data_IF_688390857460
#
_entry.id   IF_688390857460
#
_cell.length_a   1.000
_cell.length_b   1.000
_cell.length_c   1.000
_cell.angle_alpha   90.00
_cell.angle_beta   90.00
_cell.angle_gamma   90.00
#
_symmetry.space_group_name_H-M   'P 1'
#
loop_
_entity.id
_entity.type
_entity.pdbx_description
1 polymer ?
#
# COMPACT_ATOMS: atom_id res chain seq x y z
N UNK A 1 21.06 23.62 -7.13
CA UNK A 1 21.71 23.15 -6.03
C UNK A 1 20.71 21.71 -6.12
N UNK A 2 21.56 20.48 -5.74
CA UNK A 2 20.92 18.96 -5.79
C UNK A 2 20.09 18.88 -5.32
N UNK A 3 18.80 18.10 -5.61
CA UNK A 3 18.04 18.13 -3.86
C UNK A 3 18.25 16.94 -3.24
N UNK A 4 19.35 16.19 -3.99
CA UNK A 4 20.14 15.04 -3.38
C UNK A 4 21.21 15.29 -2.95
N UNK A 5 21.45 15.12 -1.50
CA UNK A 5 23.23 15.17 -0.94
C UNK A 5 23.40 13.39 -0.60
N UNK A 6 24.84 12.92 -1.22
CA UNK A 6 25.46 12.10 -0.84
C UNK A 6 25.22 10.94 0.03
N UNK A 7 24.48 9.69 -0.10
CA UNK A 7 24.57 8.55 0.77
C UNK A 7 25.65 7.66 1.26
N UNK A 8 26.28 7.73 2.76
CA UNK A 8 27.10 6.90 3.09
C UNK A 8 26.57 5.89 2.92
N UNK A 9 27.26 4.21 2.28
CA UNK A 9 26.52 3.10 2.20
C UNK A 9 26.99 2.01 2.85
N UNK A 10 28.54 2.70 3.90
CA UNK A 10 28.71 1.52 4.95
C UNK A 10 28.34 1.77 5.94
N UNK A 11 27.42 3.77 6.23
CA UNK A 11 26.46 4.11 7.13
C UNK A 11 25.00 3.26 6.81
N UNK A 12 24.67 2.90 6.09
CA UNK A 12 23.61 2.71 5.70
C UNK A 12 22.37 3.50 5.25
N UNK A 13 22.98 4.57 5.10
CA UNK A 13 21.92 5.94 4.63
C UNK A 13 21.21 5.70 3.91
N UNK A 14 19.52 6.39 4.30
CA UNK A 14 18.43 6.24 3.67
C UNK A 14 17.89 7.93 3.24
N UNK A 15 17.38 8.42 2.57
CA UNK A 15 16.76 9.65 2.57
C UNK A 15 14.98 9.17 2.60
N UNK A 16 14.64 9.93 3.65
CA UNK A 16 12.95 9.95 4.06
C UNK A 16 12.68 11.13 3.59
N UNK A 17 11.52 11.68 3.46
CA UNK A 17 10.77 12.64 2.65
C UNK A 17 9.29 12.91 4.22
N UNK A 18 8.99 14.26 4.04
CA UNK A 18 7.88 14.43 5.33
C UNK A 18 7.01 15.18 4.28
N UNK A 19 5.79 15.25 3.93
CA UNK A 19 4.64 16.15 3.73
C UNK A 19 4.78 16.92 4.55
N UNK A 20 4.81 18.68 3.99
CA UNK A 20 4.53 19.98 4.75
C UNK A 20 3.21 20.17 4.33
N UNK A 21 2.91 20.82 5.77
CA UNK A 21 1.21 21.24 5.57
C UNK A 21 1.18 22.24 4.49
N UNK A 22 -0.23 22.11 3.98
CA UNK A 22 -0.16 23.33 2.66
C UNK A 22 0.01 24.42 3.09
N UNK A 23 1.20 25.00 2.49
CA UNK A 23 1.21 26.68 2.86
C UNK A 23 -0.25 27.36 1.70
N UNK A 24 -0.23 28.76 1.75
CA UNK A 24 -1.11 29.37 1.00
C UNK A 24 -0.83 29.09 -0.81
N UNK A 25 -0.09 27.92 -1.00
CA UNK A 25 0.29 27.27 -2.32
C UNK A 25 -0.38 25.87 -2.94
N UNK A 26 -0.41 25.84 -4.28
CA UNK A 26 -1.63 24.40 -4.57
C UNK A 26 -0.28 22.89 -4.67
N UNK A 27 0.76 23.72 -4.73
CA UNK A 27 1.92 23.07 -4.91
C UNK A 27 2.41 22.40 -3.70
N UNK A 28 2.39 21.01 -4.16
CA UNK A 28 2.94 19.84 -2.50
C UNK A 28 4.89 19.83 -2.40
N UNK A 29 4.49 20.25 -0.83
CA UNK A 29 6.07 20.67 -0.67
C UNK A 29 6.36 19.26 0.41
N UNK A 30 7.65 19.34 0.14
CA UNK A 30 8.21 17.72 1.07
C UNK A 30 9.48 18.60 1.22
N UNK A 31 9.52 18.43 2.85
CA UNK A 31 11.22 18.24 3.46
C UNK A 31 11.67 16.88 3.39
N UNK A 32 13.27 16.94 2.90
CA UNK A 32 13.58 15.51 2.83
C UNK A 32 15.16 15.82 3.90
N UNK A 33 15.49 14.45 4.65
CA UNK A 33 16.19 14.38 5.55
C UNK A 33 17.21 13.02 5.36
N UNK A 34 18.26 12.71 5.68
CA UNK A 34 19.28 11.90 5.50
C UNK A 34 19.24 11.17 7.22
N UNK A 35 19.19 9.71 6.99
CA UNK A 35 19.19 9.03 8.69
C UNK A 35 19.92 7.85 7.79
N UNK A 36 20.19 7.07 9.03
CA UNK A 36 20.99 5.73 8.69
C UNK A 36 19.92 4.55 8.80
N UNK A 37 19.89 3.58 8.12
CA UNK A 37 18.65 2.39 8.25
C UNK A 37 19.10 1.46 9.92
N UNK A 38 18.12 1.66 10.71
CA UNK A 38 18.73 1.12 11.89
C UNK A 38 18.55 1.78 13.41
N UNK A 39 18.79 3.34 13.11
CA UNK A 39 18.96 4.39 13.57
C UNK A 39 17.30 4.32 14.59
N UNK A 40 17.09 3.89 15.94
CA UNK A 40 16.06 3.44 16.59
C UNK A 40 15.15 4.95 16.96
N UNK A 41 15.89 6.30 16.50
CA UNK A 41 14.70 7.09 16.68
C UNK A 41 14.68 7.86 15.28
N UNK A 42 15.02 6.76 14.61
CA UNK A 42 14.10 7.53 12.80
C UNK A 42 13.22 6.34 12.50
N UNK A 43 11.81 7.01 13.32
CA UNK A 43 10.93 6.32 12.84
C UNK A 43 10.29 6.47 11.62
N UNK A 44 10.02 5.92 10.62
CA UNK A 44 9.28 6.17 8.90
C UNK A 44 8.53 5.09 8.95
N UNK A 45 7.30 5.71 7.80
CA UNK A 45 6.58 4.83 6.49
C UNK A 45 6.91 4.68 5.74
N UNK A 46 6.88 3.72 4.59
CA UNK A 46 7.25 3.70 3.26
C UNK A 46 5.60 4.06 2.39
N UNK A 47 6.10 3.91 1.18
CA UNK A 47 5.36 4.00 -0.35
C UNK A 47 5.17 2.91 -1.23
N UNK A 48 4.45 2.34 -1.01
CA UNK A 48 4.59 1.38 -2.34
C UNK A 48 3.64 1.48 -3.57
N UNK A 49 4.01 1.75 -4.46
CA UNK A 49 3.08 2.07 -5.40
C UNK A 49 3.39 1.66 -6.89
N UNK A 50 2.71 2.28 -7.86
CA UNK A 50 3.36 1.92 -9.08
C UNK A 50 3.80 3.11 -10.01
N UNK A 51 4.79 2.85 -10.52
CA UNK A 51 5.51 4.58 -10.72
C UNK A 51 4.65 5.02 -12.14
N UNK A 52 4.12 4.55 -12.53
CA UNK A 52 3.84 4.95 -14.12
C UNK A 52 4.15 5.20 -15.13
N UNK A 53 3.17 5.91 -16.12
CA UNK A 53 3.86 6.41 -17.31
C UNK A 53 4.31 7.57 -16.76
N UNK A 54 5.84 7.81 -17.41
CA UNK A 54 7.25 8.70 -17.34
C UNK A 54 6.77 9.97 -18.31
N UNK A 55 5.32 9.92 -19.08
CA UNK A 55 4.74 10.88 -20.36
C UNK A 55 4.28 12.27 -19.82
N UNK A 56 3.47 12.17 -18.06
CA UNK A 56 3.40 13.03 -17.73
C UNK A 56 3.90 13.29 -16.37
N UNK A 57 4.73 14.01 -16.12
CA UNK A 57 5.30 14.94 -14.54
C UNK A 57 4.58 16.18 -14.12
N UNK A 58 4.78 15.89 -13.18
CA UNK A 58 4.27 17.12 -12.20
C UNK A 58 4.91 17.78 -11.28
N UNK A 59 5.35 19.06 -11.19
CA UNK A 59 6.25 19.09 -10.07
C UNK A 59 5.82 19.86 -8.59
N UNK A 60 6.34 18.98 -7.99
CA UNK A 60 6.54 18.78 -6.28
C UNK A 60 7.53 20.51 -6.20
N UNK A 61 7.47 20.71 -4.71
CA UNK A 61 8.78 21.18 -4.20
C UNK A 61 9.72 20.37 -3.03
N UNK A 62 10.76 20.14 -3.08
CA UNK A 62 11.37 19.44 -2.20
C UNK A 62 12.75 20.38 -1.43
N UNK A 63 12.21 20.47 -0.20
CA UNK A 63 12.98 21.61 0.77
C UNK A 63 13.14 23.23 -0.24
N UNK A 64 12.34 23.24 -1.11
CA UNK A 64 12.22 24.75 -1.55
C UNK A 64 12.95 24.71 -3.19
N UNK A 65 13.09 23.71 -3.24
CA UNK A 65 13.82 23.48 -4.99
C UNK A 65 12.32 22.25 -6.13
N UNK A 66 12.35 22.84 -6.89
CA UNK A 66 11.51 22.30 -7.33
C UNK A 66 12.02 20.49 -8.05
N UNK A 67 11.08 20.05 -8.15
CA UNK A 67 11.43 17.90 -8.49
C UNK A 67 10.37 17.55 -9.54
N UNK A 68 10.69 16.73 -10.24
CA UNK A 68 9.20 16.22 -10.98
C UNK A 68 8.95 15.11 -10.71
N UNK A 69 7.88 14.04 -9.98
CA UNK A 69 7.23 12.85 -10.19
C UNK A 69 6.21 12.50 -11.19
N UNK A 70 5.87 11.76 -11.44
CA UNK A 70 4.89 10.84 -12.05
C UNK A 70 3.74 11.20 -11.66
N UNK A 71 2.74 11.33 -12.96
CA UNK A 71 1.04 11.74 -12.49
C UNK A 71 0.72 10.74 -11.39
N UNK A 72 1.13 9.47 -11.17
CA UNK A 72 0.29 8.35 -10.07
C UNK A 72 1.43 8.40 -8.88
N UNK A 73 2.58 9.27 -8.77
CA UNK A 73 2.92 9.43 -6.99
C UNK A 73 2.22 10.59 -7.14
N UNK A 74 2.15 11.56 -7.74
CA UNK A 74 1.32 12.90 -7.51
C UNK A 74 0.55 13.00 -6.98
N UNK A 75 -1.00 12.20 -7.06
CA UNK A 75 -1.78 11.47 -6.69
C UNK A 75 -1.71 10.95 -5.39
N UNK A 76 -0.65 10.06 -5.73
CA UNK A 76 -0.59 9.54 -4.10
C UNK A 76 -0.27 10.48 -2.75
N UNK A 77 0.20 11.14 -3.26
CA UNK A 77 1.36 12.19 -2.38
C UNK A 77 -0.04 13.21 -1.98
N UNK A 78 -0.64 13.83 -3.15
CA UNK A 78 -1.96 14.62 -2.92
C UNK A 78 -2.87 13.75 -1.78
N UNK A 79 -3.09 12.84 -1.90
CA UNK A 79 -4.00 11.56 -0.75
C UNK A 79 -3.59 11.48 0.17
N UNK A 80 -2.35 11.01 0.36
CA UNK A 80 -1.23 11.19 1.92
C UNK A 80 -1.40 12.13 2.69
N UNK A 81 -1.72 13.65 1.70
CA UNK A 81 -2.18 14.94 2.10
C UNK A 81 -3.18 15.03 2.50
N UNK A 82 -4.25 14.47 1.92
CA UNK A 82 -5.65 14.77 1.88
C UNK A 82 -5.96 13.77 3.14
N UNK A 83 -5.41 12.35 3.60
CA UNK A 83 -6.06 12.15 4.37
C UNK A 83 -5.16 12.52 6.18
N UNK A 84 -4.16 13.16 5.62
CA UNK A 84 -3.30 14.19 7.02
C UNK A 84 -2.28 13.49 7.61
N UNK A 85 -1.38 12.20 6.40
CA UNK A 85 -0.59 11.80 6.53
C UNK A 85 0.73 12.11 6.68
N UNK A 86 1.55 13.21 7.91
CA UNK A 86 2.49 13.75 8.42
C UNK A 86 3.60 12.85 9.12
N UNK A 87 3.75 11.83 8.71
CA UNK A 87 5.09 11.04 9.36
C UNK A 87 6.06 11.33 7.98
N UNK A 88 7.55 10.66 8.54
CA UNK A 88 8.30 11.03 7.33
C UNK A 88 8.00 9.12 6.63
N UNK A 89 8.51 9.51 5.34
CA UNK A 89 8.03 8.55 4.29
C UNK A 89 9.46 7.94 3.54
N UNK A 90 9.95 6.88 3.25
CA UNK A 90 10.47 6.78 2.08
C UNK A 90 9.73 6.17 0.97
N UNK A 91 10.31 7.00 -0.13
CA UNK A 91 9.64 6.83 -1.78
C UNK A 91 10.25 7.25 -2.62
N UNK A 92 10.89 5.20 -2.76
CA UNK A 92 11.72 4.77 -4.21
C UNK A 92 12.08 6.24 -5.04
N UNK A 93 11.34 6.67 -5.78
CA UNK A 93 11.50 7.79 -6.94
C UNK A 93 12.01 8.64 -6.49
N UNK A 94 11.87 9.30 -5.19
CA UNK A 94 12.40 10.41 -4.39
C UNK A 94 13.40 10.20 -3.43
N UNK A 95 13.56 9.30 -2.66
CA UNK A 95 14.56 8.97 -1.78
C UNK A 95 15.89 8.41 -2.55
N UNK A 96 15.87 7.74 -3.85
CA UNK A 96 16.88 7.75 -4.30
C UNK A 96 17.09 8.69 -5.52
N UNK A 97 18.41 8.76 -5.98
CA UNK A 97 18.92 9.58 -6.63
C UNK A 97 18.66 8.72 -8.08
N UNK A 98 17.95 9.03 -9.06
CA UNK A 98 17.84 7.83 -9.89
C UNK A 98 18.37 7.86 -10.97
N UNK A 99 19.64 9.20 -11.24
CA UNK A 99 20.41 9.29 -12.14
C UNK A 99 21.79 8.12 -11.82
N UNK A 100 21.91 8.15 -10.40
CA UNK A 100 23.67 7.64 -9.84
C UNK A 100 22.86 6.34 -9.57
N UNK A 101 23.84 5.44 -10.88
CA UNK A 101 23.36 3.80 -10.62
C UNK A 101 23.93 2.85 -9.31
N UNK A 102 25.11 3.79 -9.10
CA UNK A 102 25.86 3.01 -7.96
C UNK A 102 24.64 3.12 -6.36
N UNK A 103 24.37 4.30 -6.65
CA UNK A 103 23.45 4.76 -5.20
C UNK A 103 22.04 3.51 -5.15
N UNK A 104 21.60 4.04 -6.48
CA UNK A 104 20.26 3.23 -6.98
C UNK A 104 20.65 1.34 -6.96
N UNK A 105 21.74 0.98 -7.10
CA UNK A 105 21.92 -0.26 -6.76
C UNK A 105 21.66 -0.94 -5.55
N UNK A 106 22.75 -0.03 -4.67
CA UNK A 106 22.88 -0.38 -3.26
C UNK A 106 21.69 0.37 -2.50
N UNK A 107 20.95 1.24 -2.63
CA UNK A 107 19.44 1.15 -2.26
C UNK A 107 18.36 0.50 -2.25
N UNK A 108 18.30 -0.24 -4.27
CA UNK A 108 17.59 -1.56 -4.22
C UNK A 108 18.30 -2.66 -3.49
N UNK A 109 19.34 -3.41 -3.39
CA UNK A 109 19.83 -3.50 -2.47
C UNK A 109 19.25 -3.92 -0.81
N UNK A 110 19.05 -3.30 -0.58
CA UNK A 110 18.46 -2.87 0.82
C UNK A 110 17.15 -2.23 0.90
N UNK A 111 16.22 -2.77 0.07
CA UNK A 111 14.52 -2.33 -0.13
C UNK A 111 14.20 -3.76 1.00
N UNK A 112 14.20 -4.89 1.09
CA UNK A 112 14.00 -5.67 2.12
C UNK A 112 13.88 -5.13 3.36
N UNK A 113 15.49 -4.79 3.53
CA UNK A 113 15.43 -4.24 5.28
C UNK A 113 14.83 -2.71 5.33
N UNK A 114 14.90 -2.01 4.35
CA UNK A 114 13.84 -0.54 4.51
C UNK A 114 12.45 -1.11 4.61
N UNK A 115 12.07 -1.80 3.94
CA UNK A 115 10.36 -2.33 3.85
C UNK A 115 10.00 -2.88 5.23
N UNK A 116 10.87 -3.77 5.91
CA UNK A 116 10.37 -4.38 7.18
C UNK A 116 10.67 -3.94 8.11
N UNK A 117 11.36 -2.34 7.85
CA UNK A 117 11.51 -1.66 9.33
C UNK A 117 11.36 -0.65 9.26
N UNK A 118 10.00 -0.02 8.22
CA UNK A 118 9.07 0.89 8.02
C UNK A 118 7.91 0.50 9.07
N UNK A 119 7.47 1.58 9.74
CA UNK A 119 6.36 1.51 10.98
C UNK A 119 4.77 0.65 10.38
N UNK A 120 4.66 1.56 9.01
CA UNK A 120 3.84 1.40 8.07
C UNK A 120 3.90 1.09 7.01
N UNK A 121 3.88 0.50 5.71
CA UNK A 121 3.74 0.74 4.44
C UNK A 121 2.13 0.94 4.01
N UNK A 122 2.26 2.17 3.33
CA UNK A 122 1.40 2.78 2.59
C UNK A 122 1.13 2.17 0.94
N UNK A 123 0.36 1.35 0.92
CA UNK A 123 -0.25 0.44 -0.73
C UNK A 123 -1.06 1.80 -1.37
N UNK A 124 -0.65 2.00 -2.17
CA UNK A 124 -1.26 2.94 -3.28
C UNK A 124 -1.71 2.29 -4.06
N UNK A 125 -2.99 2.16 -4.54
CA UNK A 125 -3.20 1.29 -5.76
C UNK A 125 -3.81 2.09 -6.58
N UNK A 126 -3.98 3.70 -6.80
CA UNK A 126 -4.30 4.44 -7.83
C UNK A 126 -5.61 4.86 -7.30
N UNK A 127 -5.78 6.62 -8.00
CA UNK A 127 -6.89 6.81 -8.20
C UNK A 127 -8.23 5.81 -7.99
N UNK A 128 -9.67 6.42 -7.52
CA UNK A 128 -10.91 5.71 -7.23
C UNK A 128 -11.89 5.88 -8.06
N UNK A 129 -12.70 5.25 -8.87
CA UNK A 129 -14.08 5.42 -9.11
C UNK A 129 -15.15 5.10 -8.43
N UNK A 130 -16.11 5.35 -8.55
CA UNK A 130 -17.55 5.24 -8.33
C UNK A 130 -17.80 3.64 -7.54
N UNK A 131 -17.33 2.78 -8.26
CA UNK A 131 -17.41 1.02 -8.05
C UNK A 131 -16.37 1.17 -6.79
N UNK A 132 -14.59 1.20 -7.55
CA UNK A 132 -14.02 0.93 -6.14
C UNK A 132 -14.16 1.82 -5.05
N UNK A 133 -14.77 2.91 -4.89
CA UNK A 133 -15.19 3.59 -3.60
C UNK A 133 -16.22 2.77 -2.99
N UNK A 134 -17.42 2.19 -3.97
CA UNK A 134 -18.63 1.13 -2.95
C UNK A 134 -17.37 -0.06 -2.76
N UNK A 135 -17.00 -0.58 -3.05
CA UNK A 135 -16.36 -1.85 -2.92
C UNK A 135 -15.07 -1.07 -1.49
N UNK A 136 -14.26 -0.45 -1.37
CA UNK A 136 -13.61 -0.46 -0.31
C UNK A 136 -14.51 0.37 0.96
N UNK A 137 -15.53 1.39 0.77
CA UNK A 137 -16.89 1.22 1.47
C UNK A 137 -17.31 -0.10 2.70
N UNK A 138 -17.79 -0.73 1.31
CA UNK A 138 -18.33 -2.19 1.90
C UNK A 138 -17.16 -3.04 3.04
N UNK A 139 -15.91 -3.32 2.33
CA UNK A 139 -14.84 -3.64 2.75
C UNK A 139 -14.65 -2.46 4.38
N UNK A 140 -14.95 -1.76 4.63
CA UNK A 140 -14.10 -1.12 5.83
C UNK A 140 -15.44 -1.11 6.66
N UNK A 141 -16.69 -1.13 6.30
CA UNK A 141 -17.54 -1.62 7.23
C UNK A 141 -17.85 -2.71 7.46
N UNK A 142 -17.35 -4.22 6.92
CA UNK A 142 -17.24 -5.80 6.98
C UNK A 142 -16.49 -6.16 7.39
N UNK A 143 -15.21 -5.81 7.00
CA UNK A 143 -13.63 -6.48 6.82
C UNK A 143 -13.30 -6.62 8.13
N UNK A 144 -14.02 -5.14 9.10
CA UNK A 144 -13.51 -5.55 11.01
C UNK A 144 -13.49 -6.44 11.74
N UNK A 145 -15.44 -7.18 10.94
CA UNK A 145 -15.88 -8.00 11.74
C UNK A 145 -15.28 -9.81 10.91
N UNK A 146 -15.33 -9.36 9.53
CA UNK A 146 -14.54 -10.70 9.34
C UNK A 146 -13.08 -11.29 9.56
N UNK A 147 -12.33 -9.97 9.54
CA UNK A 147 -10.92 -10.77 10.29
C UNK A 147 -11.14 -10.95 11.88
N UNK A 148 -11.86 -10.16 12.93
CA UNK A 148 -11.91 -10.51 14.40
C UNK A 148 -12.35 -12.25 13.94
N UNK A 149 -13.23 -12.56 13.24
CA UNK A 149 -14.43 -13.93 13.33
C UNK A 149 -12.79 -15.40 12.58
N UNK A 150 -11.78 -14.05 11.90
CA UNK A 150 -10.81 -15.50 11.57
C UNK A 150 -11.33 -16.33 10.16
N UNK A 151 -12.25 -15.41 9.52
CA UNK A 151 -13.03 -15.94 8.64
C UNK A 151 -11.59 -15.90 7.20
N UNK A 152 -10.18 -15.65 7.45
CA UNK A 152 -9.25 -15.91 6.53
C UNK A 152 -9.19 -17.53 7.12
N UNK A 153 -9.09 -18.24 7.79
CA UNK A 153 -9.17 -20.04 8.20
C UNK A 153 -10.30 -20.71 8.02
N UNK A 154 -11.62 -19.93 7.33
CA UNK A 154 -12.94 -21.07 6.68
C UNK A 154 -12.62 -21.72 5.24
N UNK A 155 -12.71 -23.03 5.76
CA UNK A 155 -12.66 -24.33 4.86
C UNK A 155 -13.38 -23.61 3.38
N UNK A 156 -13.13 -23.14 2.16
CA UNK A 156 -14.18 -23.26 1.16
C UNK A 156 -14.32 -24.39 0.81
N UNK A 157 -15.87 -24.89 0.47
CA UNK A 157 -15.84 -25.91 -0.59
C UNK A 157 -15.68 -25.33 -2.06
N UNK A 158 -14.14 -25.91 -1.99
CA UNK A 158 -14.03 -25.89 -3.51
C UNK A 158 -13.54 -25.45 -4.57
N UNK A 159 -13.72 -23.72 -3.91
CA UNK A 159 -12.78 -22.45 -4.74
C UNK A 159 -11.73 -22.41 -4.25
N UNK A 160 -10.67 -21.72 -4.96
CA UNK A 160 -9.58 -21.39 -4.28
C UNK A 160 -9.54 -19.74 -3.47
N UNK A 161 -10.25 -20.19 -2.20
CA UNK A 161 -9.78 -18.51 -1.30
C UNK A 161 -8.60 -18.20 -1.70
N UNK A 162 -8.94 -16.33 -1.80
CA UNK A 162 -8.43 -15.01 -2.56
C UNK A 162 -7.97 -15.08 -1.43
N UNK A 163 -6.58 -15.38 -0.45
CA UNK A 163 -6.16 -14.28 0.36
C UNK A 163 -5.06 -13.32 -0.64
N UNK A 164 -4.98 -12.65 -0.55
CA UNK A 164 -3.99 -11.57 -1.59
C UNK A 164 -2.63 -11.97 -1.05
N UNK A 165 -2.34 -12.01 0.50
CA UNK A 165 -0.96 -12.70 1.15
C UNK A 165 -1.00 -13.96 0.43
N UNK A 166 -1.79 -14.80 0.19
CA UNK A 166 -1.05 -16.09 -0.48
C UNK A 166 -1.21 -16.02 -1.93
N UNK A 167 -1.98 -15.47 -2.51
CA UNK A 167 -1.87 -14.74 -4.33
C UNK A 167 -0.59 -13.72 -4.30
N UNK A 168 -0.40 -13.00 -3.54
CA UNK A 168 0.96 -12.86 -4.15
C UNK A 168 2.25 -13.55 -3.33
N UNK A 169 2.43 -14.15 -2.33
CA UNK A 169 3.37 -15.42 -2.14
C UNK A 169 2.74 -16.31 -3.07
N UNK A 170 2.24 -16.81 -3.15
CA UNK A 170 1.74 -18.10 -4.39
C UNK A 170 2.18 -17.93 -5.75
N UNK A 171 3.29 -16.91 -6.03
CA UNK A 171 3.87 -16.77 -7.35
C UNK A 171 5.43 -17.50 -6.96
N UNK A 172 5.60 -18.15 -6.53
CA UNK A 172 6.66 -18.67 -5.53
C UNK A 172 7.12 -20.47 -5.90
N UNK A 173 6.10 -21.42 -5.05
CA UNK A 173 5.77 -22.58 -4.83
C UNK A 173 4.62 -23.33 -4.68
N UNK A 174 4.27 -24.85 -5.22
CA UNK A 174 3.03 -25.10 -4.61
C UNK A 174 2.69 -25.72 -3.58
N UNK A 175 1.24 -25.35 -3.14
CA UNK A 175 0.45 -26.08 -1.93
C UNK A 175 1.06 -26.72 -1.18
N UNK A 176 0.70 -26.38 0.02
CA UNK A 176 0.40 -27.45 1.39
C UNK A 176 -0.74 -27.13 2.12
N UNK A 177 -1.43 -28.19 2.83
CA UNK A 177 -2.76 -28.39 3.37
C UNK A 177 -2.32 -27.73 4.71
N UNK A 178 -3.27 -27.27 5.16
CA UNK A 178 -3.50 -26.61 6.91
C UNK A 178 -4.90 -27.41 7.59
N UNK A 179 -4.72 -28.11 8.55
CA UNK A 179 -6.12 -28.38 9.68
C UNK A 179 -6.18 -27.05 9.98
N UNK A 180 -7.61 -26.84 10.72
CA UNK A 180 -8.06 -25.81 11.20
C UNK A 180 -8.71 -26.16 12.32
N UNK A 181 -8.68 -25.75 13.36
CA UNK A 181 -9.61 -25.13 14.84
C UNK A 181 -10.73 -24.15 14.57
N UNK A 182 -12.06 -24.64 14.77
CA UNK A 182 -13.13 -23.81 14.64
C UNK A 182 -13.80 -22.70 15.43
N UNK A 183 -13.71 -21.67 15.04
CA UNK A 183 -13.86 -20.11 15.69
C UNK A 183 -15.60 -20.30 15.25
N UNK A 184 -15.75 -18.70 15.81
CA UNK A 184 -17.66 -18.68 15.99
C UNK A 184 -18.55 -18.50 14.95
N UNK A 185 -18.90 -19.83 14.33
CA UNK A 185 -19.34 -19.73 12.87
C UNK A 185 -20.34 -18.82 12.65
N UNK A 186 -21.41 -18.48 13.97
CA UNK A 186 -22.48 -17.71 14.12
C UNK A 186 -22.50 -16.59 13.71
N UNK A 187 -21.28 -15.82 14.15
CA UNK A 187 -20.86 -14.25 13.80
C UNK A 187 -20.59 -14.21 12.54
N UNK A 188 -19.56 -15.01 11.86
CA UNK A 188 -19.72 -15.66 9.79
C UNK A 188 -20.70 -15.30 9.61
N UNK A 189 -21.72 -16.58 9.76
CA UNK A 189 -23.02 -16.58 8.96
C UNK A 189 -23.93 -15.07 9.07
N UNK A 190 -23.88 -14.35 10.23
CA UNK A 190 -24.28 -13.29 10.55
C UNK A 190 -23.82 -12.34 9.12
N UNK A 191 -22.61 -12.46 9.50
CA UNK A 191 -21.77 -11.37 8.46
C UNK A 191 -22.15 -11.31 6.87
N UNK A 192 -22.06 -12.72 6.40
CA UNK A 192 -22.36 -13.14 5.03
C UNK A 192 -23.92 -12.94 5.02
N UNK A 193 -24.87 -12.90 5.91
CA UNK A 193 -26.27 -12.48 5.47
C UNK A 193 -26.67 -11.31 5.12
N UNK A 194 -25.48 -10.32 5.95
CA UNK A 194 -25.45 -8.74 6.09
C UNK A 194 -24.60 -8.77 4.47
N UNK A 195 -23.70 -9.16 4.32
CA UNK A 195 -23.45 -8.65 3.03
C UNK A 195 -23.69 -9.56 1.53
N UNK A 196 -24.75 -10.52 2.32
CA UNK A 196 -25.69 -10.85 0.20
C UNK A 196 -26.67 -10.22 0.51
N UNK A 197 -27.21 -9.41 1.68
CA UNK A 197 -28.75 -8.26 1.18
C UNK A 197 -27.44 -7.06 0.56
N UNK A 198 -26.43 -6.58 1.15
CA UNK A 198 -25.91 -5.54 0.53
C UNK A 198 -25.17 -6.06 -0.72
N UNK A 199 -25.09 -7.00 -1.11
CA UNK A 199 -24.85 -7.49 -2.51
C UNK A 199 -26.13 -7.63 -3.58
N UNK A 200 -27.73 -8.14 -2.88
CA UNK A 200 -28.70 -7.84 -3.91
C UNK A 200 -28.97 -6.12 -3.72
N UNK A 201 -28.42 -5.38 -3.09
CA UNK A 201 -29.11 -4.13 -2.97
C UNK A 201 -28.00 -3.54 -3.87
N UNK A 202 -26.83 -3.54 -3.76
CA UNK A 202 -25.73 -2.90 -4.48
C UNK A 202 -24.99 -3.46 -5.37
N UNK A 203 -25.09 -4.65 -5.49
CA UNK A 203 -23.79 -5.67 -6.40
C UNK A 203 -23.70 -5.53 -7.86
N UNK A 204 -24.41 -4.21 -8.39
CA UNK A 204 -24.29 -4.12 -9.84
C UNK A 204 -22.69 -3.13 -9.73
N UNK A 205 -22.05 -2.66 -8.77
CA UNK A 205 -20.71 -2.41 -8.40
C UNK A 205 -19.94 -2.89 -7.63
N UNK A 206 -19.92 -3.93 -6.94
CA UNK A 206 -19.69 -4.87 -6.40
C UNK A 206 -18.40 -5.79 -7.01
N UNK A 207 -18.86 -6.43 -7.83
CA UNK A 207 -18.23 -7.24 -8.88
C UNK A 207 -16.92 -6.29 -9.93
N UNK A 208 -17.69 -5.56 -10.46
CA UNK A 208 -16.86 -4.56 -11.24
C UNK A 208 -15.88 -3.78 -10.58
N UNK A 209 -15.95 -3.51 -9.75
CA UNK A 209 -15.07 -2.47 -8.52
C UNK A 209 -13.68 -3.66 -8.03
N UNK A 210 -14.55 -4.91 -7.56
CA UNK A 210 -13.01 -5.45 -7.05
C UNK A 210 -12.60 -6.27 -8.29
N UNK A 211 -12.98 -6.43 -9.59
CA UNK A 211 -12.53 -6.91 -10.68
C UNK A 211 -11.23 -5.71 -11.19
N UNK A 212 -11.54 -4.36 -10.88
CA UNK A 212 -10.75 -2.89 -11.48
C UNK A 212 -9.57 -3.03 -10.42
N UNK A 213 -9.60 -3.59 -8.91
CA UNK A 213 -8.74 -3.26 -7.85
C UNK A 213 -7.72 -4.53 -8.15
N UNK A 214 -8.51 -6.04 -8.55
CA UNK A 214 -7.39 -6.60 -8.57
C UNK A 214 -6.73 -6.85 -9.68
N UNK A 215 -6.99 -6.50 -10.90
CA UNK A 215 -6.19 -6.27 -12.37
C UNK A 215 -5.42 -5.15 -12.41
N UNK A 216 -5.52 -3.96 -11.05
CA UNK A 216 -4.15 -3.05 -11.51
C UNK A 216 -2.78 -3.57 -11.35
N UNK A 217 -2.61 -2.50 -12.38
CA UNK A 217 -0.45 -3.26 -12.94
C UNK A 217 0.33 -3.40 -11.32
N UNK A 218 -0.33 -2.77 -10.15
CA UNK A 218 0.14 -3.11 -8.87
C UNK A 218 0.47 -4.67 -8.43
N UNK A 219 -0.22 -5.34 -9.12
CA UNK A 219 -0.12 -6.47 -8.09
C UNK A 219 0.89 -7.90 -9.03
N UNK A 220 1.50 -7.24 -10.24
CA UNK A 220 1.90 -7.53 -11.24
C UNK A 220 3.32 -7.38 -10.92
N UNK A 221 3.91 -6.61 -10.07
CA UNK A 221 5.13 -5.87 -10.01
C UNK A 221 5.97 -6.92 -9.02
N UNK A 222 7.00 -7.69 -9.57
CA UNK A 222 8.19 -8.24 -8.37
C UNK A 222 8.62 -7.69 -7.35
N UNK A 223 8.44 -6.80 -7.32
CA UNK A 223 8.89 -5.90 -5.77
C UNK A 223 7.39 -6.33 -4.70
N UNK A 224 6.30 -5.99 -5.15
CA UNK A 224 4.94 -6.41 -4.30
C UNK A 224 5.48 -7.00 -2.90
N UNK A 225 6.03 -8.17 -3.21
CA UNK A 225 6.74 -9.23 -2.33
C UNK A 225 7.51 -8.81 -1.39
N UNK A 226 8.38 -7.89 -1.59
CA UNK A 226 9.06 -6.87 -0.37
C UNK A 226 8.94 -5.68 -0.01
N UNK A 227 7.65 -5.10 -0.55
CA UNK A 227 6.97 -4.15 -0.31
C UNK A 227 5.71 -5.00 0.94
N UNK A 228 4.81 -6.16 0.36
CA UNK A 228 3.90 -5.92 0.89
C UNK A 228 3.98 -7.22 2.27
N UNK A 229 4.55 -8.39 1.32
CA UNK A 229 4.85 -9.63 2.61
C UNK A 229 5.79 -9.08 3.86
N UNK A 230 6.19 -8.53 3.74
CA UNK A 230 7.47 -8.12 4.52
C UNK A 230 6.97 -6.53 6.17
N UNK A 231 5.82 -6.10 5.42
CA UNK A 231 5.47 -5.05 6.24
C UNK A 231 4.91 -5.71 7.39
N UNK A 232 5.49 -4.67 8.86
CA UNK A 232 4.83 -4.90 9.85
C UNK A 232 3.38 -4.66 9.92
N UNK A 233 2.68 -3.36 9.42
CA UNK A 233 1.51 -2.91 8.90
C UNK A 233 1.65 -2.54 7.42
N UNK A 234 0.27 -2.86 7.02
CA UNK A 234 0.15 -1.95 5.66
C UNK A 234 -1.26 -1.49 5.75
N UNK A 235 -1.50 -0.54 5.16
CA UNK A 235 -2.88 0.38 4.81
C UNK A 235 -2.45 0.56 3.13
N UNK A 236 -3.58 -0.68 2.64
CA UNK A 236 -4.65 -0.61 1.55
C UNK A 236 -5.25 0.85 1.23
N UNK A 237 -4.88 1.61 0.07
CA UNK A 237 -5.43 2.58 -0.58
C UNK A 237 -5.65 2.66 -1.55
N UNK A 238 -7.28 3.35 -2.06
CA UNK A 238 -7.52 3.12 -3.10
C UNK A 238 -8.46 4.20 -3.26
N UNK A 239 -8.04 5.34 -4.43
CA UNK A 239 -8.73 6.87 -4.25
C UNK A 239 -8.92 7.26 -2.85
N UNK A 240 -9.78 8.04 -2.57
CA UNK A 240 -9.85 8.56 -1.14
C UNK A 240 -10.17 7.42 0.22
N UNK A 241 -10.21 6.22 -0.30
CA UNK A 241 -10.96 5.36 0.99
C UNK A 241 -9.05 4.49 1.65
N UNK A 242 -9.10 3.64 2.65
CA UNK A 242 -7.88 3.20 3.37
C UNK A 242 -8.99 2.19 4.11
N UNK A 243 -7.61 1.17 4.15
CA UNK A 243 -8.25 0.17 5.02
C UNK A 243 -6.94 -0.73 5.71
N UNK A 244 -6.85 -1.94 6.67
CA UNK A 244 -5.49 -2.38 6.75
C UNK A 244 -5.79 -3.19 5.73
N UNK A 245 -4.06 -3.66 5.50
CA UNK A 245 -4.70 -4.97 4.50
C UNK A 245 -4.80 -6.40 5.17
N UNK A 246 -4.99 -6.52 6.25
CA UNK A 246 -5.41 -8.04 6.95
C UNK A 246 -7.22 -7.58 7.40
N UNK A 247 -7.72 -6.38 7.29
CA UNK A 247 -9.71 -6.06 6.49
C UNK A 247 -9.59 -6.31 5.22
N UNK A 248 -8.82 -5.97 4.62
CA UNK A 248 -8.77 -6.04 3.13
C UNK A 248 -8.92 -7.31 2.46
N UNK A 249 -8.17 -7.90 3.17
CA UNK A 249 -7.70 -9.47 2.65
C UNK A 249 -8.77 -10.03 3.04
N UNK A 250 -9.21 -10.50 4.29
CA UNK A 250 -10.37 -10.72 5.11
C UNK A 250 -11.58 -10.79 3.85
N UNK A 251 -11.95 -9.40 4.00
CA UNK A 251 -12.65 -9.00 3.20
C UNK A 251 -13.04 -9.72 1.90
N UNK A 252 -11.38 -9.75 1.05
CA UNK A 252 -11.87 -10.56 -0.29
C UNK A 252 -11.85 -11.93 -0.16
N UNK A 253 -11.37 -12.58 0.62
CA UNK A 253 -11.63 -13.48 0.81
C UNK A 253 -13.05 -14.35 1.19
N UNK A 254 -13.95 -13.62 1.32
CA UNK A 254 -15.63 -13.71 1.49
C UNK A 254 -16.57 -13.75 0.70
N UNK A 255 -15.84 -12.65 -0.36
CA UNK A 255 -16.91 -11.74 -1.00
C UNK A 255 -16.31 -12.69 -2.82
#
# INVERSE_FOLDING_TARGET
MAVHNHLDPDRREIRLVRLRQPHATFTLSLELRTVSLGDEEASYSALSYVWGSSSELHQIEINGQPFFVTQNLHDALQQLSRNGVSVWLWIDAICIEQSDLEEKTHQVGMMRDIFSNAATVYIWLGPGTEETDQVMDIVSKYGPRLYACNALDLPSNGEKTLSLRKFVMGQLEPDEQSTVEMGPATEIAATAVDLFTEYQENGKALVPGLSDILHRSYWCRIWVIQEVALAREAVVMVGGRRVSLDVFDAALTTM
#
